data_IF_152053307085
#
_entry.id   IF_152053307085
#
_cell.length_a   1.000
_cell.length_b   1.000
_cell.length_c   1.000
_cell.angle_alpha   90.00
_cell.angle_beta   90.00
_cell.angle_gamma   90.00
#
_symmetry.space_group_name_H-M   'P 1'
#
loop_
_entity.id
_entity.type
_entity.pdbx_description
1 polymer ?
#
# COMPACT_ATOMS: atom_id res chain seq x y z
N UNK A 1 7.58 -2.43 -0.77
CA UNK A 1 6.70 -3.05 0.57
C UNK A 1 6.95 -4.71 0.94
N UNK A 2 7.44 -4.77 1.99
CA UNK A 2 7.76 -6.49 1.96
C UNK A 2 6.66 -6.96 3.29
N UNK A 3 6.07 -8.28 3.13
CA UNK A 3 5.02 -8.78 3.99
C UNK A 3 5.60 -10.30 4.23
N UNK A 4 5.20 -10.35 5.43
CA UNK A 4 5.28 -11.92 5.98
C UNK A 4 5.12 -12.80 5.73
N UNK A 5 3.76 -12.37 5.06
CA UNK A 5 2.77 -13.38 4.67
C UNK A 5 3.14 -13.90 3.27
N UNK A 6 3.63 -13.21 2.03
CA UNK A 6 4.09 -13.35 1.13
C UNK A 6 5.33 -13.83 0.93
N UNK A 7 6.33 -13.43 2.09
CA UNK A 7 7.68 -14.00 2.15
C UNK A 7 7.35 -15.90 2.66
N UNK A 8 6.79 -16.16 3.33
CA UNK A 8 6.38 -17.41 3.74
C UNK A 8 6.22 -18.36 2.54
N UNK A 9 5.18 -17.89 1.83
CA UNK A 9 4.64 -18.55 0.75
C UNK A 9 5.74 -18.41 -0.60
N UNK A 10 6.45 -17.32 -1.03
CA UNK A 10 7.70 -17.30 -1.97
C UNK A 10 9.29 -18.04 -1.19
N UNK A 11 9.20 -18.06 -0.19
CA UNK A 11 10.39 -18.27 0.45
C UNK A 11 11.67 -17.45 0.44
N UNK A 12 11.12 -16.02 -0.16
CA UNK A 12 11.50 -15.07 -0.02
C UNK A 12 12.51 -13.96 -1.33
N UNK A 13 11.16 -14.46 -2.03
CA UNK A 13 11.27 -13.33 -3.28
C UNK A 13 11.23 -11.96 -3.40
N UNK A 14 10.69 -11.42 -2.37
CA UNK A 14 10.73 -10.03 -1.72
C UNK A 14 12.66 -9.49 -1.25
N UNK A 15 13.25 -10.32 -0.55
CA UNK A 15 14.48 -10.12 0.16
C UNK A 15 15.52 -10.29 -0.89
N UNK A 16 15.24 -11.74 -1.85
CA UNK A 16 16.05 -12.30 -3.31
C UNK A 16 15.84 -10.84 -4.04
N UNK A 17 14.58 -10.27 -4.47
CA UNK A 17 14.86 -8.46 -5.19
C UNK A 17 15.59 -8.08 -4.77
N UNK A 18 15.48 -6.95 -3.30
CA UNK A 18 16.18 -6.21 -2.67
C UNK A 18 17.93 -6.54 -2.82
N UNK A 19 18.14 -7.73 -2.41
CA UNK A 19 20.02 -8.45 -2.87
C UNK A 19 20.15 -7.96 -4.33
N UNK A 20 19.30 -8.39 -4.94
CA UNK A 20 19.56 -8.45 -6.12
C UNK A 20 19.60 -6.80 -6.85
N UNK A 21 18.88 -6.23 -6.60
CA UNK A 21 19.04 -4.70 -6.70
C UNK A 21 19.96 -3.52 -5.87
N UNK A 22 20.43 -4.08 -4.69
CA UNK A 22 21.70 -3.83 -3.96
C UNK A 22 23.22 -4.42 -4.83
N UNK A 23 22.71 -5.32 -5.61
CA UNK A 23 23.84 -6.04 -6.30
C UNK A 23 24.61 -7.18 -5.37
N UNK A 24 23.54 -7.59 -4.37
CA UNK A 24 24.47 -8.96 -3.72
C UNK A 24 23.61 -9.87 -3.99
N UNK A 25 24.54 -11.24 -3.56
CA UNK A 25 23.76 -12.54 -4.15
C UNK A 25 23.79 -13.17 -2.72
N UNK A 26 22.34 -14.44 -2.36
CA UNK A 26 22.90 -14.78 -1.10
C UNK A 26 23.62 -16.19 -1.42
N UNK A 27 24.10 -15.97 -0.23
CA UNK A 27 25.05 -17.53 0.01
C UNK A 27 24.20 -18.50 0.91
N UNK A 28 24.02 -19.63 0.30
CA UNK A 28 23.41 -20.93 1.09
C UNK A 28 24.38 -21.87 1.52
N UNK A 29 23.69 -22.33 2.60
CA UNK A 29 24.51 -23.43 3.23
C UNK A 29 23.79 -24.72 2.36
N UNK A 30 24.76 -25.53 2.00
CA UNK A 30 24.18 -26.24 1.06
C UNK A 30 23.06 -28.08 1.71
N UNK A 31 23.76 -28.26 2.79
CA UNK A 31 22.78 -29.40 3.77
C UNK A 31 21.65 -28.99 3.89
N UNK A 32 21.21 -27.71 4.57
CA UNK A 32 19.71 -27.41 4.77
C UNK A 32 19.49 -26.19 3.83
N UNK A 33 19.81 -25.86 2.77
CA UNK A 33 19.51 -24.16 2.02
C UNK A 33 18.91 -23.44 2.70
N UNK A 34 19.16 -23.30 3.52
CA UNK A 34 19.39 -22.25 4.30
C UNK A 34 20.22 -20.99 4.05
N UNK A 35 19.42 -19.64 3.62
CA UNK A 35 20.51 -18.51 3.69
C UNK A 35 21.69 -18.07 4.76
N UNK A 36 23.24 -17.87 4.78
CA UNK A 36 23.92 -18.21 5.69
C UNK A 36 24.86 -16.36 5.35
N UNK A 37 24.38 -16.23 4.63
CA UNK A 37 24.51 -14.51 4.07
C UNK A 37 24.69 -14.29 2.93
N UNK A 38 25.84 -13.25 2.42
CA UNK A 38 25.81 -13.24 1.12
C UNK A 38 27.26 -12.29 0.41
N UNK A 39 26.96 -12.40 -0.92
CA UNK A 39 28.52 -12.20 -1.18
C UNK A 39 28.35 -10.47 -2.39
N UNK A 40 28.89 -9.65 -2.29
CA UNK A 40 28.97 -8.87 -3.13
C UNK A 40 29.24 -9.11 -4.64
N UNK A 41 28.53 -8.85 -5.72
CA UNK A 41 28.52 -8.99 -7.48
C UNK A 41 29.40 -8.09 -7.33
N UNK A 42 30.84 -7.96 -7.85
CA UNK A 42 31.54 -7.00 -8.37
C UNK A 42 30.95 -5.74 -9.30
N UNK A 43 31.06 -4.66 -9.68
CA UNK A 43 30.54 -4.06 -10.75
C UNK A 43 30.93 -4.40 -12.32
N UNK A 44 31.84 -5.12 -12.19
CA UNK A 44 32.01 -5.32 -13.61
C UNK A 44 31.03 -6.37 -13.93
N UNK A 45 31.10 -7.55 -13.33
CA UNK A 45 30.01 -8.37 -13.50
C UNK A 45 28.48 -8.15 -12.93
N UNK A 46 28.07 -7.27 -12.48
CA UNK A 46 26.66 -6.46 -12.06
C UNK A 46 26.30 -5.72 -13.33
N UNK A 47 27.38 -4.99 -14.23
CA UNK A 47 27.01 -4.60 -15.42
C UNK A 47 26.22 -2.97 -15.38
N UNK A 48 25.96 -2.71 -13.75
CA UNK A 48 25.03 -1.59 -14.33
C UNK A 48 24.92 -0.80 -12.76
N UNK A 49 24.93 -0.07 -12.09
CA UNK A 49 24.71 0.41 -10.98
C UNK A 49 24.13 0.14 -9.68
N UNK A 50 25.02 0.12 -8.54
CA UNK A 50 23.78 -0.57 -7.78
C UNK A 50 22.78 0.51 -7.24
N UNK A 51 21.29 -0.17 -6.70
CA UNK A 51 20.22 0.51 -6.64
C UNK A 51 20.13 0.71 -5.26
N UNK A 52 19.93 1.83 -4.95
CA UNK A 52 19.45 1.95 -2.98
C UNK A 52 17.84 1.57 -3.30
N UNK A 53 17.41 0.93 -1.78
CA UNK A 53 16.40 0.61 -1.95
C UNK A 53 16.22 0.64 -0.52
N UNK A 54 14.77 1.65 -0.03
CA UNK A 54 14.26 1.94 1.00
C UNK A 54 13.06 0.61 1.50
N UNK A 55 13.03 -0.29 2.18
CA UNK A 55 12.08 -1.32 2.70
C UNK A 55 11.25 -0.70 3.47
N UNK A 56 9.98 -0.66 3.32
CA UNK A 56 8.88 -0.55 4.05
C UNK A 56 8.41 -2.22 4.91
N UNK A 57 8.96 -2.38 5.91
CA UNK A 57 8.50 -3.84 6.47
C UNK A 57 6.98 -3.52 6.88
N UNK A 58 6.04 -4.70 6.75
CA UNK A 58 5.04 -5.20 7.69
C UNK A 58 5.56 -5.37 9.72
N UNK A 59 4.77 -5.60 9.93
CA UNK A 59 4.23 -5.52 11.61
C UNK A 59 4.65 -7.51 11.40
N UNK A 60 4.50 -8.44 10.53
CA UNK A 60 4.16 -9.42 10.69
C UNK A 60 5.64 -9.75 9.92
N UNK A 61 6.48 -8.98 8.96
CA UNK A 61 7.34 -9.53 8.88
C UNK A 61 8.58 -9.37 10.03
N UNK A 62 8.50 -8.42 10.25
CA UNK A 62 9.63 -7.86 11.43
C UNK A 62 9.39 -8.80 12.98
N UNK A 63 8.40 -9.37 13.14
CA UNK A 63 8.27 -10.54 13.89
C UNK A 63 8.59 -11.54 13.96
N UNK A 64 8.42 -11.50 12.29
CA UNK A 64 8.50 -13.66 12.15
C UNK A 64 10.12 -13.65 11.90
N UNK A 65 10.54 -12.65 10.70
CA UNK A 65 12.03 -12.55 10.20
C UNK A 65 12.84 -11.93 10.81
N UNK A 66 13.33 -11.50 11.86
CA UNK A 66 14.02 -10.56 12.99
C UNK A 66 15.73 -10.82 11.51
N UNK A 67 16.07 -12.38 11.86
CA UNK A 67 17.09 -13.00 11.03
C UNK A 67 17.49 -12.07 9.55
N UNK A 68 16.29 -12.18 8.81
CA UNK A 68 16.35 -11.04 7.23
C UNK A 68 16.58 -9.72 7.31
N UNK A 69 16.45 -9.44 8.33
CA UNK A 69 16.47 -7.55 8.85
C UNK A 69 17.88 -7.49 8.54
N UNK A 70 18.68 -8.65 10.01
CA UNK A 70 19.49 -8.01 10.35
C UNK A 70 20.54 -8.31 8.61
N UNK A 71 20.15 -9.71 8.13
CA UNK A 71 20.82 -9.98 6.66
C UNK A 71 20.63 -9.38 5.66
N UNK A 72 19.58 -8.18 5.39
CA UNK A 72 19.31 -7.24 4.48
C UNK A 72 19.98 -5.40 5.06
N UNK A 73 20.07 -5.07 6.69
CA UNK A 73 20.89 -4.33 7.24
C UNK A 73 22.51 -4.50 6.66
N UNK A 74 23.19 -5.64 7.06
CA UNK A 74 24.23 -6.04 6.89
C UNK A 74 24.92 -6.08 5.31
N UNK A 75 23.87 -6.28 4.37
CA UNK A 75 24.12 -6.15 3.00
C UNK A 75 24.17 -4.68 2.78
N UNK A 76 23.00 -3.93 3.09
CA UNK A 76 22.83 -2.49 2.98
C UNK A 76 24.08 -1.54 3.51
N UNK A 77 25.00 -2.14 4.67
CA UNK A 77 25.90 -1.27 4.92
C UNK A 77 27.03 -1.90 4.38
N UNK A 78 27.07 -3.00 4.37
CA UNK A 78 28.48 -3.26 3.08
C UNK A 78 28.36 -2.55 1.85
N UNK A 79 27.22 -2.15 1.14
CA UNK A 79 27.48 -1.96 0.10
C UNK A 79 27.67 -0.40 0.29
N UNK A 80 27.14 0.20 1.07
CA UNK A 80 27.09 1.64 1.68
C UNK A 80 28.89 1.69 1.62
N UNK A 81 29.41 1.11 2.23
CA UNK A 81 30.81 1.20 2.55
C UNK A 81 31.50 1.03 1.25
N UNK A 82 31.54 0.14 0.11
CA UNK A 82 32.14 0.15 -0.59
C UNK A 82 32.90 1.01 -1.56
N UNK A 83 34.04 1.10 -1.71
CA UNK A 83 35.06 2.19 -2.41
C UNK A 83 34.28 2.05 -3.93
N UNK A 84 33.39 2.87 -3.80
CA UNK A 84 32.60 2.20 -5.52
C UNK A 84 32.47 3.78 -6.06
N UNK A 85 32.54 4.30 -7.44
CA UNK A 85 32.15 5.88 -7.57
C UNK A 85 30.94 5.95 -7.17
N UNK A 86 30.60 7.12 -6.98
CA UNK A 86 29.20 7.44 -6.27
C UNK A 86 28.16 7.72 -7.36
N UNK A 87 28.27 7.44 -8.37
CA UNK A 87 27.49 7.51 -9.76
C UNK A 87 27.18 6.16 -9.90
N UNK A 88 27.75 5.21 -9.35
CA UNK A 88 27.77 3.82 -9.81
C UNK A 88 27.48 2.69 -8.56
N UNK A 89 27.38 3.49 -6.97
CA UNK A 89 26.62 3.22 -5.85
C UNK A 89 25.63 4.13 -5.36
N UNK A 90 24.20 3.96 -5.61
CA UNK A 90 23.65 5.08 -5.20
C UNK A 90 23.19 4.91 -3.77
N UNK A 91 23.18 3.47 -3.17
CA UNK A 91 23.03 3.54 -1.63
C UNK A 91 24.30 4.44 -0.82
N UNK A 92 25.37 4.61 -1.23
CA UNK A 92 26.64 5.21 -0.74
C UNK A 92 26.17 6.65 -1.31
N UNK A 93 26.21 6.81 -2.36
CA UNK A 93 25.65 8.15 -2.48
C UNK A 93 24.86 8.59 -1.78
N UNK A 94 23.73 8.61 -1.60
CA UNK A 94 22.02 8.85 -1.05
C UNK A 94 22.48 9.07 0.86
N UNK A 95 23.28 7.89 0.82
CA UNK A 95 23.87 8.29 2.85
C UNK A 95 24.46 9.00 2.47
N UNK A 96 25.56 9.69 1.78
CA UNK A 96 26.22 10.69 2.16
C UNK A 96 26.16 11.83 2.06
N UNK A 97 25.02 12.16 0.74
CA UNK A 97 23.94 13.66 0.72
C UNK A 97 22.74 13.51 2.09
N UNK A 98 22.37 12.31 2.32
CA UNK A 98 21.66 12.67 3.88
C UNK A 98 22.18 12.83 4.57
N UNK A 99 23.68 12.27 5.31
CA UNK A 99 24.41 12.85 6.50
C UNK A 99 24.67 14.10 6.18
N UNK A 100 24.97 14.85 4.93
CA UNK A 100 25.64 16.07 4.76
C UNK A 100 24.06 17.33 5.30
N UNK A 101 22.68 16.56 4.79
CA UNK A 101 21.89 17.72 4.76
C UNK A 101 21.35 17.27 6.54
N UNK A 102 21.22 16.48 7.11
CA UNK A 102 21.37 16.21 8.48
C UNK A 102 22.05 17.02 9.22
N UNK A 103 23.02 16.82 8.87
CA UNK A 103 24.54 17.66 9.86
C UNK A 103 24.26 19.27 9.41
N UNK A 104 23.76 20.07 8.21
CA UNK A 104 23.45 21.16 7.90
C UNK A 104 22.23 21.58 8.44
N UNK A 105 21.27 20.88 8.96
CA UNK A 105 20.05 21.03 9.81
C UNK A 105 20.36 20.84 11.27
N UNK A 106 21.58 20.82 11.46
CA UNK A 106 21.61 20.85 13.30
C UNK A 106 21.90 19.20 13.91
N UNK A 107 21.81 18.46 13.41
CA UNK A 107 21.56 16.99 13.61
C UNK A 107 23.49 16.81 13.73
N UNK A 108 24.04 15.93 14.94
CA UNK A 108 25.61 15.96 15.09
C UNK A 108 26.09 15.06 14.55
N UNK A 109 27.39 15.10 14.15
CA UNK A 109 28.03 13.93 13.11
C UNK A 109 27.61 12.36 12.81
N UNK A 110 27.78 12.17 14.05
CA UNK A 110 27.78 10.69 14.27
C UNK A 110 26.00 10.31 14.04
N UNK A 111 25.29 11.11 15.32
CA UNK A 111 23.61 10.82 14.67
C UNK A 111 23.54 11.06 13.43
N UNK A 112 24.00 12.02 12.58
CA UNK A 112 23.63 12.24 11.19
C UNK A 112 23.98 11.25 10.07
N UNK A 113 25.45 10.87 10.30
CA UNK A 113 25.72 9.53 9.82
C UNK A 113 25.02 8.30 10.00
N UNK A 114 24.72 7.71 10.83
CA UNK A 114 24.04 6.47 11.57
C UNK A 114 22.34 6.72 10.91
N UNK A 115 21.46 7.92 11.09
CA UNK A 115 20.87 7.76 10.64
C UNK A 115 20.29 8.04 8.70
N UNK A 116 21.60 8.21 8.48
CA UNK A 116 21.82 8.37 6.86
C UNK A 116 21.78 7.04 6.07
N UNK A 117 22.02 6.28 7.04
CA UNK A 117 22.39 4.37 6.66
C UNK A 117 21.32 3.75 7.20
N UNK A 118 20.12 4.37 7.14
CA UNK A 118 18.79 3.78 7.56
C UNK A 118 18.01 3.50 6.22
N UNK A 119 17.48 2.19 6.15
CA UNK A 119 16.68 1.66 4.68
C UNK A 119 15.90 0.56 4.91
N UNK A 120 15.78 0.31 6.25
CA UNK A 120 14.35 -0.73 6.63
C UNK A 120 13.84 0.07 8.04
N UNK A 121 12.44 0.33 7.12
CA UNK A 121 11.58 0.72 8.16
C UNK A 121 10.61 0.59 8.10
N UNK A 122 9.62 -0.05 9.47
CA UNK A 122 8.05 -0.18 9.93
C UNK A 122 7.20 0.67 10.90
N UNK A 123 6.74 -0.14 11.33
CA UNK A 123 5.36 0.31 12.73
C UNK A 123 6.27 0.16 14.15
N UNK A 124 6.07 0.51 15.10
CA UNK A 124 7.24 0.30 16.18
C UNK A 124 7.14 -0.97 16.50
N UNK A 125 7.39 -1.85 17.25
CA UNK A 125 7.52 -3.01 18.04
C UNK A 125 6.34 -3.14 18.67
N UNK A 126 5.89 -4.28 18.03
CA UNK A 126 3.85 -4.53 18.99
C UNK A 126 3.19 -3.84 18.33
N UNK A 127 2.51 -2.87 17.05
CA UNK A 127 1.90 -2.17 16.39
C UNK A 127 2.19 -2.90 14.85
N UNK A 128 1.02 -2.53 14.30
CA UNK A 128 0.47 -3.16 12.90
C UNK A 128 -0.26 -2.45 11.80
N UNK A 129 0.18 -2.64 10.79
CA UNK A 129 -0.54 -1.75 9.60
C UNK A 129 0.05 -0.30 9.60
N UNK A 130 -0.30 1.32 8.96
CA UNK A 130 0.49 1.66 8.27
C UNK A 130 -0.48 3.29 8.68
N UNK A 131 -1.06 3.24 9.38
CA UNK A 131 -2.21 4.31 9.51
C UNK A 131 -2.95 4.70 9.12
N UNK A 132 -3.53 4.78 7.61
CA UNK A 132 -3.96 5.07 6.78
C UNK A 132 -5.56 4.93 6.87
N UNK A 133 -5.55 3.72 6.99
CA UNK A 133 -7.42 3.09 7.11
C UNK A 133 -8.05 4.22 8.11
N UNK A 134 -7.77 4.42 9.38
CA UNK A 134 -8.57 5.43 9.98
C UNK A 134 -8.57 6.62 9.58
N UNK A 135 -7.71 6.89 8.45
CA UNK A 135 -7.43 8.63 7.71
C UNK A 135 -8.48 8.72 7.26
N UNK A 136 -8.68 7.57 6.08
CA UNK A 136 -9.50 7.80 5.37
C UNK A 136 -10.57 7.59 5.55
N UNK A 137 -11.37 6.36 6.16
CA UNK A 137 -12.64 6.21 6.68
C UNK A 137 -13.48 7.45 7.52
N UNK A 138 -12.13 8.03 8.34
CA UNK A 138 -12.59 9.22 9.10
C UNK A 138 -12.48 10.66 8.45
N UNK A 139 -12.52 10.47 6.81
CA UNK A 139 -12.26 11.59 6.22
C UNK A 139 -11.26 12.95 6.65
N UNK A 140 -10.56 12.43 7.37
CA UNK A 140 -9.26 13.60 8.13
C UNK A 140 -8.32 13.77 7.40
N UNK A 141 -8.40 14.09 5.85
CA UNK A 141 -7.38 14.43 5.20
C UNK A 141 -7.82 15.31 4.47
N UNK A 142 -7.06 16.42 3.95
CA UNK A 142 -6.95 17.00 2.51
C UNK A 142 -6.33 16.51 1.83
N UNK A 143 -4.85 16.37 1.59
CA UNK A 143 -4.10 16.40 0.82
C UNK A 143 -2.69 15.58 0.86
N UNK A 144 -2.16 15.48 -0.26
CA UNK A 144 -1.09 14.23 0.29
C UNK A 144 -0.12 14.62 1.35
N UNK A 145 0.14 15.70 1.78
CA UNK A 145 0.85 15.62 2.98
C UNK A 145 -0.02 15.57 4.50
N UNK A 146 -0.82 15.31 4.57
CA UNK A 146 -2.06 14.92 5.57
C UNK A 146 -1.23 13.23 5.53
N UNK A 147 -1.50 12.64 4.04
CA UNK A 147 -1.61 11.65 4.02
C UNK A 147 0.24 10.79 4.33
N UNK A 148 0.73 11.79 4.09
CA UNK A 148 2.76 11.38 3.95
C UNK A 148 2.39 11.80 5.51
N UNK A 149 1.86 12.53 6.67
CA UNK A 149 2.45 12.80 8.12
C UNK A 149 2.12 11.53 9.09
N UNK A 150 1.27 10.95 8.22
CA UNK A 150 0.30 9.99 9.23
C UNK A 150 1.31 8.50 8.79
N UNK A 151 1.92 8.66 7.19
CA UNK A 151 2.25 7.38 6.69
C UNK A 151 3.60 7.30 7.24
N UNK A 152 4.63 8.56 7.40
CA UNK A 152 5.79 8.53 8.18
C UNK A 152 6.00 8.02 9.41
N UNK A 153 4.78 8.90 10.20
CA UNK A 153 4.59 9.07 11.81
C UNK A 153 4.66 7.06 12.01
N UNK A 154 4.04 6.58 11.36
CA UNK A 154 3.41 5.42 11.76
C UNK A 154 4.26 4.26 11.27
N UNK A 155 5.54 4.87 10.30
CA UNK A 155 5.85 4.05 9.43
C UNK A 155 7.60 4.04 9.56
N UNK A 156 7.85 5.62 10.50
CA UNK A 156 9.10 6.25 10.49
C UNK A 156 9.97 5.07 12.07
N UNK A 157 10.04 4.09 11.77
CA UNK A 157 10.68 3.38 12.98
C UNK A 157 12.12 2.66 12.05
N UNK A 158 13.37 2.69 12.18
CA UNK A 158 13.99 2.13 11.59
C UNK A 158 14.40 0.87 12.40
N UNK A 159 15.08 0.00 11.43
CA UNK A 159 15.11 -1.23 11.99
C UNK A 159 16.74 -2.09 11.36
N UNK A 160 17.69 -2.16 12.32
CA UNK A 160 19.06 -2.52 11.83
C UNK A 160 19.63 -3.74 12.24
N UNK A 161 20.67 -4.34 12.18
CA UNK A 161 20.96 -5.39 12.90
C UNK A 161 21.41 -5.30 14.19
N UNK A 162 21.50 -4.48 15.13
CA UNK A 162 21.37 -3.88 16.48
C UNK A 162 20.64 -2.87 16.85
N UNK A 163 19.54 -2.15 15.72
CA UNK A 163 18.32 -1.29 16.57
C UNK A 163 17.23 -1.99 16.54
N UNK A 164 16.33 -2.06 17.13
CA UNK A 164 14.89 -2.44 16.64
C UNK A 164 13.72 -1.63 16.89
N UNK A 165 13.50 -0.86 16.58
CA UNK A 165 12.14 0.00 16.22
C UNK A 165 12.40 1.81 16.90
N UNK A 166 13.72 1.95 16.21
CA UNK A 166 13.88 3.19 16.80
C UNK A 166 13.58 3.95 16.22
N UNK A 167 13.12 5.10 16.75
CA UNK A 167 12.06 6.35 16.20
C UNK A 167 13.14 6.98 15.16
N UNK A 168 12.73 7.10 13.56
CA UNK A 168 13.34 7.70 12.45
C UNK A 168 12.65 7.99 11.82
N UNK A 169 11.69 9.13 12.03
CA UNK A 169 11.11 10.17 11.08
C UNK A 169 11.54 10.70 9.90
N UNK A 170 12.37 11.49 10.74
CA UNK A 170 13.54 12.36 9.86
C UNK A 170 14.00 11.50 8.77
N UNK A 171 14.64 10.73 9.36
CA UNK A 171 15.27 9.88 8.49
C UNK A 171 14.82 9.03 6.88
N UNK A 172 13.79 8.85 7.74
CA UNK A 172 12.56 7.82 6.74
C UNK A 172 12.20 8.94 5.68
N UNK A 173 11.67 10.09 6.20
CA UNK A 173 11.52 10.86 5.32
C UNK A 173 12.70 11.58 4.12
N UNK A 174 13.35 11.72 4.69
CA UNK A 174 14.88 11.83 3.31
C UNK A 174 14.93 10.68 2.87
N UNK A 175 15.34 9.13 3.34
CA UNK A 175 14.77 8.27 2.32
C UNK A 175 13.86 8.28 1.27
N UNK A 176 12.80 8.16 1.64
CA UNK A 176 11.66 8.19 0.60
C UNK A 176 11.67 9.48 -0.05
N UNK A 177 12.01 10.49 -0.12
CA UNK A 177 12.57 11.83 -0.86
C UNK A 177 13.18 11.44 -2.14
N UNK A 178 13.93 10.65 -1.98
CA UNK A 178 14.77 9.87 -3.13
C UNK A 178 14.45 9.33 -4.25
N UNK A 179 13.23 8.63 -3.38
CA UNK A 179 12.62 7.06 -4.54
C UNK A 179 12.22 7.71 -5.77
N UNK A 180 12.98 6.91 -6.83
CA UNK A 180 11.98 7.01 -7.69
C UNK A 180 10.95 5.76 -8.16
N UNK A 181 11.28 4.78 -7.71
CA UNK A 181 9.86 3.72 -8.23
C UNK A 181 9.37 2.78 -6.88
N UNK A 182 8.10 3.07 -6.70
CA UNK A 182 7.41 2.34 -5.71
C UNK A 182 7.11 0.76 -5.99
N UNK A 183 7.34 -0.15 -5.54
CA UNK A 183 6.73 -1.71 -6.03
C UNK A 183 6.45 -2.28 -4.68
N UNK A 184 5.45 -3.25 -5.27
CA UNK A 184 5.21 -4.59 -4.12
C UNK A 184 5.06 -5.46 -5.20
N UNK A 185 5.08 -6.57 -4.36
CA UNK A 185 4.93 -7.81 -5.15
C UNK A 185 3.65 -8.54 -4.30
N UNK A 186 3.33 -9.23 -5.79
CA UNK A 186 1.90 -10.60 -5.53
C UNK A 186 2.55 -11.93 -6.05
N UNK A 187 2.08 -12.72 -5.44
CA UNK A 187 2.35 -13.99 -5.16
C UNK A 187 1.14 -15.09 -5.22
N UNK A 188 0.50 -14.60 -5.10
CA UNK A 188 -1.07 -15.42 -5.34
C UNK A 188 -2.14 -14.98 -6.12
N UNK A 189 -3.17 -15.09 -6.38
CA UNK A 189 -3.88 -14.78 -7.11
C UNK A 189 -5.71 -15.03 -6.42
N UNK A 190 -5.17 -15.81 -5.13
CA UNK A 190 -6.44 -15.64 -4.05
C UNK A 190 -6.97 -14.05 -3.96
N UNK A 191 -5.89 -13.12 -3.28
CA UNK A 191 -6.01 -11.68 -2.52
C UNK A 191 -5.92 -10.94 -4.14
N UNK A 192 -6.54 -9.52 -4.48
CA UNK A 192 -5.99 -9.24 -5.28
C UNK A 192 -5.56 -7.09 -4.62
N UNK A 193 -5.56 -6.39 -5.47
CA UNK A 193 -5.48 -5.33 -4.87
C UNK A 193 -6.44 -4.30 -4.35
N UNK A 194 -7.71 -4.90 -4.39
CA UNK A 194 -9.03 -4.45 -4.30
C UNK A 194 -9.63 -5.23 -3.01
N UNK A 195 -8.86 -5.86 -2.18
CA UNK A 195 -9.43 -6.97 -1.85
C UNK A 195 -8.77 -7.24 -0.49
N UNK A 196 -8.32 -6.05 -0.13
CA UNK A 196 -7.41 -6.08 1.25
C UNK A 196 -6.98 -4.33 1.16
N UNK A 197 -7.40 -3.45 2.48
CA UNK A 197 -6.85 -2.24 2.75
C UNK A 197 -5.41 -2.48 3.05
N UNK A 198 -5.15 -3.50 3.81
CA UNK A 198 -3.38 -3.46 3.07
C UNK A 198 -2.46 -2.77 2.06
N UNK A 199 -2.87 -2.99 0.90
CA UNK A 199 -2.48 -2.37 -0.40
C UNK A 199 -2.57 -1.14 -0.20
N UNK A 200 -3.54 -0.09 -0.13
CA UNK A 200 -3.24 1.00 -0.27
C UNK A 200 -2.50 1.52 1.24
N UNK A 201 -3.16 0.89 2.31
CA UNK A 201 -1.86 1.50 3.14
C UNK A 201 -0.53 1.03 3.19
N UNK A 202 -0.08 0.39 2.67
CA UNK A 202 1.33 0.91 2.86
C UNK A 202 1.93 0.74 1.83
N UNK A 203 1.49 -0.18 0.29
CA UNK A 203 1.71 0.49 -0.76
C UNK A 203 1.40 1.92 -1.49
N UNK A 204 0.11 2.22 -1.25
CA UNK A 204 -0.43 3.65 -1.60
C UNK A 204 -0.05 4.73 -0.80
N UNK A 205 0.01 4.33 0.88
CA UNK A 205 0.52 5.22 1.48
C UNK A 205 2.09 5.38 1.08
N UNK A 206 2.67 4.84 0.94
CA UNK A 206 4.06 5.39 0.59
C UNK A 206 4.29 5.79 -0.87
N UNK A 207 3.36 5.67 -1.69
CA UNK A 207 3.38 6.40 -3.14
C UNK A 207 2.64 7.83 -2.76
N UNK A 208 1.99 8.45 -2.05
CA UNK A 208 1.45 8.96 -1.37
C UNK A 208 2.62 10.21 -0.57
N UNK A 209 3.18 9.44 0.22
CA UNK A 209 4.65 10.08 1.28
C UNK A 209 5.34 10.67 0.21
N UNK A 210 6.14 9.76 -0.78
CA UNK A 210 6.84 9.90 -1.89
C UNK A 210 6.33 10.66 -2.82
N UNK A 211 5.06 11.28 -2.92
CA UNK A 211 4.48 12.48 -3.91
C UNK A 211 4.17 13.57 -3.37
N UNK A 212 4.39 13.47 -2.07
CA UNK A 212 4.21 14.76 -0.72
C UNK A 212 6.00 15.28 -0.58
N UNK A 213 7.02 14.47 -0.34
CA UNK A 213 8.05 15.04 -0.22
C UNK A 213 8.99 15.28 -0.99
N UNK A 214 8.78 14.28 -2.65
CA UNK A 214 9.61 15.12 -3.56
C UNK A 214 8.63 15.71 -4.69
N UNK A 215 7.49 16.38 -4.60
CA UNK A 215 6.59 17.08 -5.24
C UNK A 215 6.55 15.93 -6.88
N UNK A 216 6.76 15.20 -6.77
CA UNK A 216 6.50 14.19 -8.13
C UNK A 216 6.10 12.62 -8.19
N UNK A 217 5.27 11.85 -9.13
CA UNK A 217 4.91 10.94 -8.58
C UNK A 217 5.97 9.97 -8.75
N UNK A 218 5.99 8.56 -8.13
CA UNK A 218 7.08 7.67 -7.97
C UNK A 218 6.26 6.78 -9.40
N UNK A 219 7.33 6.17 -10.44
CA UNK A 219 7.06 5.07 -10.92
C UNK A 219 6.62 3.69 -10.42
N UNK A 220 5.36 3.31 -10.79
CA UNK A 220 4.48 2.74 -9.77
C UNK A 220 4.46 1.37 -9.96
N UNK A 221 5.13 0.52 -9.67
CA UNK A 221 5.32 -1.11 -10.32
C UNK A 221 4.59 -2.00 -9.23
N UNK A 222 3.65 -2.69 -9.84
CA UNK A 222 3.34 -4.35 -9.18
C UNK A 222 4.05 -5.90 -9.83
N UNK A 223 4.61 -6.10 -8.86
CA UNK A 223 5.34 -7.30 -9.72
C UNK A 223 4.60 -8.98 -8.77
N UNK A 224 3.99 -9.41 -10.14
CA UNK A 224 3.09 -10.54 -10.32
C UNK A 224 3.65 -11.64 -10.35
N UNK A 225 4.08 -12.51 -9.47
CA UNK A 225 4.75 -13.71 -9.35
C UNK A 225 3.96 -15.08 -8.75
N UNK A 226 2.71 -14.96 -9.09
CA UNK A 226 1.82 -15.48 -8.51
C UNK A 226 1.72 -17.05 -10.05
N UNK A 227 2.59 -17.01 -11.01
CA UNK A 227 3.09 -17.85 -11.52
C UNK A 227 4.31 -17.99 -11.73
N UNK A 228 5.34 -18.40 -11.39
CA UNK A 228 7.00 -18.60 -10.95
C UNK A 228 7.28 -18.91 -12.39
N UNK A 229 6.67 -19.51 -12.80
CA UNK A 229 7.45 -19.87 -14.11
C UNK A 229 7.45 -18.70 -15.41
N UNK A 230 6.40 -17.57 -15.14
CA UNK A 230 6.14 -16.50 -16.05
C UNK A 230 6.15 -15.28 -15.16
N UNK A 231 6.73 -14.71 -14.36
CA UNK A 231 6.62 -13.54 -13.49
C UNK A 231 6.64 -12.40 -14.36
N UNK A 232 5.60 -11.48 -13.69
CA UNK A 232 5.35 -10.53 -14.81
C UNK A 232 5.11 -8.90 -13.78
N UNK A 233 5.45 -8.02 -14.63
CA UNK A 233 5.81 -6.86 -13.87
C UNK A 233 4.55 -5.70 -14.53
N UNK A 234 4.16 -5.00 -13.91
CA UNK A 234 3.20 -4.39 -14.39
C UNK A 234 3.11 -2.72 -14.16
N UNK A 235 2.65 -1.52 -14.45
CA UNK A 235 2.21 -0.35 -14.15
C UNK A 235 1.24 -0.69 -13.00
N UNK A 236 0.99 -0.01 -11.76
CA UNK A 236 -0.19 -0.06 -11.04
C UNK A 236 -1.35 0.15 -11.80
N UNK A 237 -1.59 1.29 -12.42
CA UNK A 237 -2.93 1.51 -13.34
C UNK A 237 -3.31 0.39 -14.14
N UNK A 238 -2.09 -0.11 -14.61
CA UNK A 238 -2.52 -1.48 -15.48
C UNK A 238 -2.93 -2.54 -14.84
N UNK A 239 -2.55 -2.95 -13.76
CA UNK A 239 -2.94 -3.44 -12.75
C UNK A 239 -4.61 -3.65 -12.32
N UNK A 240 -4.66 -2.39 -11.65
CA UNK A 240 -6.19 -1.71 -11.53
C UNK A 240 -6.93 -1.73 -12.63
N UNK A 241 -6.72 -1.38 -14.08
CA UNK A 241 -7.72 -1.57 -14.69
C UNK A 241 -7.66 -3.46 -15.15
N UNK A 242 -6.88 -4.36 -14.78
CA UNK A 242 -7.04 -6.17 -15.00
C UNK A 242 -8.05 -6.13 -13.77
N UNK A 243 -7.68 -6.24 -12.72
CA UNK A 243 -8.81 -6.38 -11.56
C UNK A 243 -9.99 -5.97 -11.48
N UNK A 244 -9.95 -4.46 -11.79
CA UNK A 244 -11.54 -3.69 -12.53
C UNK A 244 -12.35 -4.80 -12.78
N UNK A 245 -11.70 -5.11 -14.32
CA UNK A 245 -12.13 -6.00 -15.29
C UNK A 245 -12.56 -7.51 -15.39
N UNK A 246 -11.59 -8.27 -14.16
CA UNK A 246 -11.80 -9.68 -14.27
C UNK A 246 -12.16 -9.84 -12.88
N UNK A 247 -12.54 -8.90 -11.99
CA UNK A 247 -13.36 -9.02 -10.89
C UNK A 247 -14.31 -7.92 -10.47
N UNK A 248 -13.90 -6.45 -10.10
CA UNK A 248 -14.90 -5.91 -9.57
C UNK A 248 -16.77 -5.36 -10.38
N UNK A 249 -16.42 -5.30 -11.77
CA UNK A 249 -17.84 -5.59 -12.44
C UNK A 249 -17.41 -6.49 -13.01
N UNK A 250 -17.13 -7.74 -12.95
CA UNK A 250 -17.13 -8.95 -13.48
C UNK A 250 -18.47 -9.73 -13.10
N UNK A 251 -19.56 -10.20 -14.09
CA UNK A 251 -20.76 -10.33 -13.69
C UNK A 251 -21.05 -12.14 -12.90
N UNK A 252 -19.69 -12.80 -13.35
CA UNK A 252 -19.76 -13.81 -12.36
C UNK A 252 -19.02 -13.52 -11.08
N UNK A 253 -18.13 -12.40 -10.90
CA UNK A 253 -18.23 -12.34 -9.44
C UNK A 253 -19.40 -11.95 -8.85
N UNK A 254 -20.19 -10.51 -9.26
CA UNK A 254 -21.48 -9.77 -9.10
C UNK A 254 -22.16 -11.52 -8.67
N UNK A 255 -22.83 -11.91 -9.30
CA UNK A 255 -23.42 -13.36 -9.46
C UNK A 255 -23.47 -14.30 -8.48
N UNK A 256 -21.90 -14.57 -7.83
CA UNK A 256 -21.38 -15.17 -6.42
C UNK A 256 -21.14 -14.43 -5.39
N UNK A 257 -21.42 -13.02 -5.19
CA UNK A 257 -21.82 -12.53 -3.94
C UNK A 257 -23.02 -12.36 -3.66
N UNK A 258 -24.00 -12.21 -4.66
CA UNK A 258 -25.42 -12.33 -4.45
C UNK A 258 -25.82 -13.51 -3.87
N UNK A 259 -24.70 -14.69 -4.19
CA UNK A 259 -25.55 -16.46 -2.94
C UNK A 259 -24.65 -16.33 -1.46
N UNK A 260 -23.85 -15.18 -1.03
CA UNK A 260 -23.60 -15.18 -0.03
C UNK A 260 -24.33 -13.96 0.82
N UNK A 261 -25.48 -13.39 0.31
CA UNK A 261 -26.36 -12.56 1.17
C UNK A 261 -25.59 -11.50 1.67
N UNK A 262 -26.00 -11.37 3.38
CA UNK A 262 -25.64 -9.98 3.87
C UNK A 262 -23.78 -9.83 3.74
N UNK A 263 -23.09 -10.90 4.06
CA UNK A 263 -21.64 -10.97 3.71
C UNK A 263 -21.12 -10.59 1.83
N UNK A 264 -21.89 -10.61 1.32
CA UNK A 264 -21.96 -10.58 0.10
C UNK A 264 -21.84 -9.17 -0.12
N UNK A 265 -22.82 -8.35 0.22
CA UNK A 265 -23.19 -6.93 0.01
C UNK A 265 -21.75 -6.32 1.29
N UNK A 266 -21.61 -6.80 2.08
CA UNK A 266 -19.98 -6.34 2.65
C UNK A 266 -18.94 -6.50 1.89
N UNK A 267 -19.16 -6.86 1.25
CA UNK A 267 -17.65 -7.76 0.07
C UNK A 267 -17.50 -6.44 -1.25
N UNK A 268 -18.93 -5.99 -1.47
CA UNK A 268 -19.14 -4.75 -2.46
C UNK A 268 -18.54 -3.83 -2.15
N UNK A 269 -19.16 -3.54 -0.73
CA UNK A 269 -19.14 -2.45 -0.27
C UNK A 269 -17.31 -1.91 0.41
N UNK A 270 -16.87 -3.52 0.54
CA UNK A 270 -15.17 -3.17 1.38
C UNK A 270 -14.50 -3.08 -0.03
N UNK A 271 -14.69 -3.45 -1.54
CA UNK A 271 -14.11 -3.31 -3.08
C UNK A 271 -14.13 -2.21 -3.15
N UNK A 272 -15.61 -1.33 -2.88
CA UNK A 272 -15.79 -0.18 -3.33
C UNK A 272 -14.65 0.93 -2.21
N UNK A 273 -14.75 0.64 -0.86
CA UNK A 273 -13.58 1.28 0.04
C UNK A 273 -11.74 1.21 -0.40
N UNK A 274 -11.59 0.01 -0.30
CA UNK A 274 -10.56 -0.22 -1.13
C UNK A 274 -9.93 0.38 -2.71
N UNK A 275 -10.54 0.13 -3.33
CA UNK A 275 -10.52 1.08 -4.83
C UNK A 275 -10.39 2.60 -4.27
N UNK A 276 -11.04 2.92 -3.55
CA UNK A 276 -11.18 4.65 -3.24
C UNK A 276 -9.78 4.99 -2.37
N UNK A 277 -9.47 4.20 -1.30
CA UNK A 277 -7.83 3.90 -0.60
C UNK A 277 -7.21 4.09 -1.40
N UNK A 278 -6.93 3.49 -2.46
CA UNK A 278 -5.88 3.24 -3.18
C UNK A 278 -6.37 3.84 -4.63
N UNK A 279 -6.84 5.10 -4.80
CA UNK A 279 -7.26 6.18 -5.64
C UNK A 279 -6.90 7.25 -4.79
N UNK A 280 -7.04 6.93 -3.83
CA UNK A 280 -6.75 8.30 -2.95
C UNK A 280 -5.34 8.90 -2.51
N UNK A 281 -4.37 7.30 -2.45
CA UNK A 281 -3.05 6.95 -2.07
C UNK A 281 -2.25 6.80 -3.29
N UNK A 282 -2.99 6.59 -4.25
CA UNK A 282 -2.00 6.27 -5.90
C UNK A 282 -3.03 7.04 -6.74
N UNK A 283 -3.60 7.30 -7.14
CA UNK A 283 -3.83 7.71 -8.39
C UNK A 283 -4.08 6.94 -9.73
N UNK A 284 -4.86 5.69 -8.89
CA UNK A 284 -4.80 4.51 -10.05
C UNK A 284 -5.85 4.29 -10.57
N UNK A 285 -7.08 4.86 -10.42
CA UNK A 285 -8.22 4.67 -10.72
C UNK A 285 -8.75 5.70 -12.28
N UNK A 286 -9.58 5.78 -13.19
CA UNK A 286 -10.22 6.90 -14.00
C UNK A 286 -11.63 6.89 -14.07
N UNK A 287 -12.04 7.73 -14.65
CA UNK A 287 -13.52 8.22 -13.92
C UNK A 287 -14.41 6.91 -14.17
N UNK A 288 -14.00 6.68 -16.06
CA UNK A 288 -15.20 5.72 -16.12
C UNK A 288 -15.20 4.05 -15.57
N UNK A 289 -14.10 4.30 -14.14
CA UNK A 289 -13.68 3.05 -13.42
C UNK A 289 -15.15 3.12 -12.39
N UNK A 290 -14.75 4.36 -12.07
CA UNK A 290 -15.92 5.17 -11.03
C UNK A 290 -17.34 5.22 -11.36
N UNK A 291 -17.89 5.93 -12.73
CA UNK A 291 -19.35 5.36 -13.59
C UNK A 291 -19.15 3.91 -13.70
N UNK A 292 -18.57 2.85 -13.99
CA UNK A 292 -18.94 1.36 -13.96
C UNK A 292 -19.46 0.70 -12.55
N UNK A 293 -18.56 1.29 -12.00
CA UNK A 293 -19.15 0.94 -10.45
C UNK A 293 -20.62 1.49 -10.26
N UNK A 294 -20.33 2.86 -10.04
CA UNK A 294 -22.15 3.31 -10.35
C UNK A 294 -23.11 2.65 -10.91
N UNK A 295 -22.70 2.00 -12.15
CA UNK A 295 -23.59 1.38 -13.12
C UNK A 295 -24.26 -0.22 -12.65
N UNK A 296 -23.29 -0.45 -11.91
CA UNK A 296 -23.32 -2.32 -11.83
C UNK A 296 -23.81 -2.53 -10.19
N UNK A 297 -23.24 -1.40 -9.36
CA UNK A 297 -23.49 -1.36 -7.75
C UNK A 297 -24.76 -0.62 -7.46
N UNK A 298 -24.72 0.55 -8.00
CA UNK A 298 -25.92 1.52 -7.54
C UNK A 298 -27.14 1.43 -8.87
N UNK A 299 -26.86 1.47 -10.00
CA UNK A 299 -28.06 1.94 -11.22
C UNK A 299 -28.56 0.32 -11.56
N UNK A 300 -27.86 -0.86 -11.28
CA UNK A 300 -28.53 -2.38 -11.70
C UNK A 300 -29.52 -2.57 -10.52
N UNK A 301 -30.90 -2.30 -11.15
CA UNK A 301 -31.97 -2.47 -10.55
C UNK A 301 -31.85 -4.22 -9.77
N UNK A 302 -31.62 -4.89 -9.82
CA UNK A 302 -31.24 -6.32 -9.26
C UNK A 302 -30.65 -6.40 -8.29
N UNK A 303 -29.47 -5.63 -8.44
CA UNK A 303 -28.59 -5.60 -7.40
C UNK A 303 -28.97 -4.42 -6.39
N UNK A 304 -29.33 -3.48 -6.39
CA UNK A 304 -29.81 -2.48 -5.98
C UNK A 304 -30.83 -3.00 -4.71
N UNK A 305 -32.12 -3.64 -5.68
CA UNK A 305 -33.05 -4.55 -4.72
C UNK A 305 -32.12 -5.76 -3.84
N UNK A 306 -31.68 -6.44 -3.97
CA UNK A 306 -30.82 -7.28 -3.54
C UNK A 306 -29.86 -6.77 -2.23
N UNK A 307 -29.13 -5.94 -2.14
CA UNK A 307 -28.75 -5.12 -1.42
C UNK A 307 -29.51 -4.60 0.01
N UNK A 308 -30.88 -3.60 -0.60
CA UNK A 308 -31.62 -3.37 -0.09
C UNK A 308 -31.90 -4.45 0.88
N UNK A 309 -32.62 -5.66 0.30
CA UNK A 309 -32.72 -6.77 1.45
C UNK A 309 -32.03 -7.50 1.97
N UNK A 310 -30.77 -7.54 1.27
CA UNK A 310 -29.63 -8.20 2.68
C UNK A 310 -28.94 -7.39 3.29
N UNK A 311 -28.00 -6.18 3.00
CA UNK A 311 -27.55 -5.21 3.57
C UNK A 311 -27.43 -3.85 3.34
N UNK A 312 -28.29 -2.96 3.31
CA UNK A 312 -29.22 -1.53 3.21
C UNK A 312 -28.05 -0.64 3.16
N UNK A 313 -27.42 -0.82 4.60
CA UNK A 313 -26.01 -0.29 4.78
C UNK A 313 -24.37 -0.31 3.69
N UNK A 314 -24.57 -1.83 3.58
CA UNK A 314 -23.66 -1.87 2.20
C UNK A 314 -23.91 -0.51 0.66
N UNK A 315 -24.68 -0.62 0.65
CA UNK A 315 -25.83 0.20 -0.64
C UNK A 315 -25.43 1.83 -0.24
N UNK A 316 -25.55 2.58 0.99
CA UNK A 316 -25.42 3.19 1.23
C UNK A 316 -23.70 3.69 1.67
N UNK A 317 -22.95 3.04 2.27
CA UNK A 317 -21.47 2.87 2.21
C UNK A 317 -21.01 3.03 0.82
N UNK A 318 -21.28 2.04 -0.36
CA UNK A 318 -21.03 2.72 -1.44
C UNK A 318 -21.16 4.05 -2.03
N UNK A 319 -22.34 4.42 -1.99
CA UNK A 319 -22.96 5.77 -2.39
C UNK A 319 -22.10 6.41 -1.69
N UNK A 320 -22.21 6.73 -0.14
CA UNK A 320 -21.63 7.69 0.46
C UNK A 320 -19.57 7.78 -0.63
N UNK A 321 -19.56 6.54 -0.28
CA UNK A 321 -17.84 6.32 -0.70
C UNK A 321 -17.60 7.25 -2.10
N UNK A 322 -18.47 6.92 -2.95
CA UNK A 322 -18.40 7.61 -4.54
C UNK A 322 -18.83 8.91 -4.55
N UNK A 323 -19.68 9.44 -3.43
CA UNK A 323 -19.99 11.22 -3.37
C UNK A 323 -18.25 11.62 -2.92
N UNK A 324 -17.94 11.01 -2.00
CA UNK A 324 -16.84 11.25 -1.31
C UNK A 324 -15.38 11.64 -2.78
N UNK A 325 -16.04 10.66 -3.50
CA UNK A 325 -14.89 10.75 -4.92
C UNK A 325 -15.25 11.80 -5.66
N UNK A 326 -16.26 12.09 -6.28
CA UNK A 326 -16.77 13.48 -6.62
C UNK A 326 -16.38 15.16 -5.52
N UNK A 327 -16.50 14.95 -4.61
CA UNK A 327 -16.40 16.10 -3.50
C UNK A 327 -14.74 16.03 -3.68
N UNK A 328 -13.93 15.01 -3.91
CA UNK A 328 -12.44 15.22 -3.32
C UNK A 328 -11.69 15.39 -4.60
N UNK A 329 -12.40 15.49 -5.73
CA UNK A 329 -12.18 15.64 -7.64
C UNK A 329 -11.53 14.48 -7.80
N UNK A 330 -11.67 13.36 -7.31
CA UNK A 330 -10.62 12.41 -7.74
C UNK A 330 -11.65 11.35 -9.18
N UNK A 331 -13.38 11.53 -8.67
CA UNK A 331 -13.55 11.29 -10.02
C UNK A 331 -14.25 12.58 -10.95
N UNK A 332 -13.41 13.22 -11.84
CA UNK A 332 -13.96 14.97 -11.95
C UNK A 332 -15.10 14.34 -13.06
N UNK A 333 -15.79 13.76 -13.97
CA UNK A 333 -16.39 13.90 -14.57
C UNK A 333 -17.69 13.09 -14.67
N UNK A 334 -18.28 12.70 -12.96
CA UNK A 334 -19.42 11.94 -13.31
C UNK A 334 -20.66 12.36 -14.15
N UNK A 335 -21.41 11.43 -14.85
CA UNK A 335 -22.62 11.87 -15.37
C UNK A 335 -23.52 11.99 -14.65
N UNK A 336 -24.68 12.66 -14.95
CA UNK A 336 -25.72 13.44 -14.55
C UNK A 336 -26.63 12.28 -13.66
N UNK A 337 -26.72 11.19 -14.62
CA UNK A 337 -27.22 9.94 -14.01
C UNK A 337 -26.70 9.35 -13.21
N UNK A 338 -25.66 9.08 -13.12
CA UNK A 338 -24.47 8.74 -12.03
C UNK A 338 -24.61 9.61 -10.77
N UNK A 339 -24.41 10.86 -10.61
CA UNK A 339 -24.63 11.91 -9.88
C UNK A 339 -26.53 11.62 -9.22
N UNK A 340 -27.23 11.75 -10.04
CA UNK A 340 -28.62 11.64 -9.54
C UNK A 340 -28.79 10.07 -8.92
N UNK A 341 -28.45 8.89 -9.14
CA UNK A 341 -28.32 7.92 -8.91
C UNK A 341 -28.12 8.08 -6.79
N UNK A 342 -26.61 8.21 -7.03
CA UNK A 342 -25.58 8.63 -5.47
C UNK A 342 -27.01 9.37 -4.70
N UNK A 343 -26.80 10.32 -5.31
CA UNK A 343 -28.01 11.22 -4.32
C UNK A 343 -29.20 10.74 -3.94
N UNK A 344 -30.42 9.96 -4.65
CA UNK A 344 -31.19 9.30 -4.69
C UNK A 344 -30.98 7.76 -3.44
N UNK A 345 -30.04 7.25 -3.47
CA UNK A 345 -29.21 6.08 -2.76
C UNK A 345 -29.24 6.65 -0.86
N UNK A 346 -28.39 8.20 -1.17
CA UNK A 346 -27.90 8.70 -0.04
C UNK A 346 -29.44 9.10 0.76
N UNK A 347 -30.07 10.14 0.03
CA UNK A 347 -31.40 10.38 0.73
C UNK A 347 -32.05 8.98 1.49
N UNK A 348 -32.44 7.58 0.95
CA UNK A 348 -32.41 6.76 0.73
C UNK A 348 -32.74 6.38 2.35
N UNK A 349 -30.55 6.41 2.18
CA UNK A 349 -30.27 6.27 3.53
C UNK A 349 -30.79 7.12 4.68
N UNK A 350 -30.76 7.94 4.51
CA UNK A 350 -31.11 9.72 6.24
C UNK A 350 -32.31 8.99 6.16
N UNK A 351 -33.20 8.38 5.06
CA UNK A 351 -34.98 8.52 5.87
C UNK A 351 -34.72 7.06 6.84
N UNK A 352 -33.55 5.96 6.84
CA UNK A 352 -33.13 4.94 7.35
C UNK A 352 -33.07 4.88 8.44
N UNK A 353 -32.13 5.87 8.49
CA UNK A 353 -31.23 6.38 10.13
C UNK A 353 -32.61 6.59 10.91
N UNK A 354 -33.34 7.77 10.36
CA UNK A 354 -34.17 8.63 11.13
C UNK A 354 -35.18 7.92 11.29
N UNK A 355 -35.97 6.71 10.85
CA UNK A 355 -36.55 5.69 11.13
C UNK A 355 -36.20 5.15 12.05
N UNK A 356 -34.87 4.38 11.76
CA UNK A 356 -34.25 3.47 13.23
C UNK A 356 -33.99 4.53 14.43
N UNK A 357 -34.13 5.78 14.90
CA UNK A 357 -33.70 6.54 15.48
C UNK A 357 -34.67 7.56 16.27
N UNK A 358 -36.51 6.93 15.64
CA UNK A 358 -37.61 7.09 16.01
C UNK A 358 -38.16 6.30 17.42
N UNK A 359 -38.81 6.64 18.23
CA UNK A 359 -38.78 5.98 19.27
C UNK A 359 -39.78 4.83 18.98
N UNK A 360 -39.53 3.38 18.99
CA UNK A 360 -40.45 2.17 19.13
C UNK A 360 -42.05 2.78 19.95
N UNK A 361 -42.72 3.48 19.64
CA UNK A 361 -44.03 3.78 20.57
C UNK A 361 -44.22 2.22 21.29
N UNK A 362 -43.62 1.71 22.32
CA UNK A 362 -44.19 0.74 22.92
C UNK A 362 -45.94 0.89 23.53
N UNK A 363 -46.51 0.41 23.10
CA UNK A 363 -48.38 0.25 23.07
C UNK A 363 -48.67 -0.11 23.95
N UNK A 364 -48.47 0.63 24.97
CA UNK A 364 -49.01 0.20 26.27
C UNK A 364 -50.63 -0.55 26.38
N UNK A 365 -50.73 -1.78 25.32
CA UNK A 365 -52.06 -2.24 26.04
C UNK A 365 -52.02 -3.14 26.71
N UNK A 366 -52.81 -2.97 27.73
CA UNK A 366 -53.49 -3.62 29.37
C UNK A 366 -52.94 -5.08 29.82
#
# INVERSE_FOLDING_TARGET
SIWGTSLIRTAGDDVAQVMALLGVRPRWQRENRRVIGFEVIPLAELGRPRIDVVCRISGFFRDAFPHLIELLDQAIQTVIDLDEPLELNFPRKHACLTAQALVNGGTDQETAQREARYRIFGSPPGSYGAGMLPLIDGQNWADDADLARVYLRWGGYAYTATEQGVPAETAFAAALSTVQVATKNQDTREHDIFDSDDYFQFHGGMIAAIRALSGRNPARYFGDSSDPARPRTRDLREEARRVFRTRVVNPKWLASMRRHGYKGGLELAATVDYLFGYDATAQVLADWMYEQVTTHYIRDPEIQQWLHEVNPWALQAIAERLNEAIGRGMWRHPSPEAQAAIAEVLTQGEELREGFSAPRDIDREG
#
